data_IF_546265819773
#
_entry.id   IF_546265819773
#
_cell.length_a   1.000
_cell.length_b   1.000
_cell.length_c   1.000
_cell.angle_alpha   90.00
_cell.angle_beta   90.00
_cell.angle_gamma   90.00
#
_symmetry.space_group_name_H-M   'P 1'
#
loop_
_entity.id
_entity.type
_entity.pdbx_description
1 polymer ?
#
# COMPACT_ATOMS: atom_id res chain seq x y z
N UNK A 1 7.22 -18.00 -38.95
CA UNK A 1 8.00 -16.52 -37.64
C UNK A 1 9.13 -16.69 -37.77
N UNK A 2 10.22 -15.80 -37.74
CA UNK A 2 11.78 -15.81 -37.69
C UNK A 2 11.69 -15.89 -36.45
N UNK A 3 12.46 -17.05 -36.46
CA UNK A 3 13.59 -17.48 -34.55
C UNK A 3 13.31 -16.00 -33.62
N UNK A 4 13.78 -15.29 -33.94
CA UNK A 4 13.64 -13.68 -33.21
C UNK A 4 12.61 -13.38 -33.22
N UNK A 5 12.09 -13.25 -34.03
CA UNK A 5 10.71 -12.65 -33.97
C UNK A 5 9.74 -13.59 -33.14
N UNK A 6 9.91 -14.70 -33.18
CA UNK A 6 9.20 -16.18 -31.88
C UNK A 6 9.95 -15.67 -30.65
N UNK A 7 11.06 -15.45 -30.29
CA UNK A 7 11.85 -15.16 -29.49
C UNK A 7 11.40 -13.94 -28.42
N UNK A 8 10.86 -12.79 -29.37
CA UNK A 8 10.37 -11.41 -28.71
C UNK A 8 9.14 -11.83 -28.27
N UNK A 9 8.52 -12.43 -29.14
CA UNK A 9 6.86 -12.96 -28.20
C UNK A 9 6.92 -13.24 -27.36
N UNK A 10 7.75 -14.13 -26.74
CA UNK A 10 7.58 -15.04 -25.79
C UNK A 10 8.05 -14.15 -24.73
N UNK A 11 8.97 -13.26 -24.33
CA UNK A 11 9.62 -12.49 -23.33
C UNK A 11 8.80 -11.54 -23.43
N UNK A 12 8.03 -10.83 -24.34
CA UNK A 12 7.02 -9.86 -24.04
C UNK A 12 5.68 -10.44 -22.94
N UNK A 13 5.27 -11.48 -23.68
CA UNK A 13 4.16 -12.40 -23.12
C UNK A 13 4.93 -12.57 -21.91
N UNK A 14 6.06 -12.69 -21.66
CA UNK A 14 6.18 -13.22 -19.79
C UNK A 14 5.94 -11.99 -18.77
N UNK A 15 6.68 -10.72 -19.83
CA UNK A 15 6.93 -9.41 -18.79
C UNK A 15 5.38 -8.89 -18.74
N UNK A 16 4.38 -9.05 -19.80
CA UNK A 16 3.21 -8.84 -19.39
C UNK A 16 2.65 -9.52 -17.81
N UNK A 17 2.68 -11.08 -18.46
CA UNK A 17 1.99 -11.82 -17.02
C UNK A 17 2.82 -11.42 -15.49
N UNK A 18 4.12 -11.24 -15.32
CA UNK A 18 4.42 -10.67 -14.55
C UNK A 18 4.48 -9.32 -13.76
N UNK A 19 3.77 -8.50 -15.02
CA UNK A 19 3.54 -7.11 -14.17
C UNK A 19 2.36 -7.13 -14.10
N UNK A 20 1.33 -8.24 -14.66
CA UNK A 20 -0.19 -8.17 -14.45
C UNK A 20 -0.13 -8.77 -12.48
N UNK A 21 0.47 -9.14 -12.14
CA UNK A 21 0.48 -9.53 -10.58
C UNK A 21 0.48 -8.14 -9.82
N UNK A 22 1.41 -7.02 -10.73
CA UNK A 22 1.88 -5.96 -9.81
C UNK A 22 0.90 -4.82 -9.80
N UNK A 23 -0.06 -4.68 -10.38
CA UNK A 23 -1.23 -3.63 -10.38
C UNK A 23 -1.53 -3.48 -9.13
N UNK A 24 -1.33 -2.84 -8.31
CA UNK A 24 -2.05 -2.08 -7.49
C UNK A 24 -2.80 -1.04 -7.63
N UNK A 25 -4.10 -1.17 -7.66
CA UNK A 25 -4.90 -0.28 -7.22
C UNK A 25 -4.70 0.93 -6.46
N UNK A 26 -4.63 2.37 -6.64
CA UNK A 26 -4.39 3.27 -6.08
C UNK A 26 -5.74 3.83 -5.16
N UNK A 27 -6.76 3.02 -5.29
CA UNK A 27 -8.26 2.84 -4.28
C UNK A 27 -7.87 2.52 -3.19
N UNK A 28 -8.60 2.90 -2.64
CA UNK A 28 -8.11 2.04 -0.99
C UNK A 28 -9.79 0.85 -1.11
N UNK A 29 -9.41 -0.13 -0.34
CA UNK A 29 -9.91 -1.15 -0.39
C UNK A 29 -11.09 -0.86 0.05
N UNK A 30 -12.57 -0.96 -0.12
CA UNK A 30 -13.62 -0.49 -0.20
C UNK A 30 -13.97 -1.53 0.75
N UNK A 31 -14.44 -1.06 2.31
CA UNK A 31 -14.80 -1.09 3.58
C UNK A 31 -16.25 -0.71 3.65
N UNK A 32 -17.03 -1.48 4.83
CA UNK A 32 -18.31 -1.27 5.18
C UNK A 32 -18.46 0.16 5.99
N UNK A 33 -19.01 0.83 5.70
CA UNK A 33 -19.61 2.05 6.75
C UNK A 33 -19.70 1.42 8.07
N UNK A 34 -19.61 0.68 8.29
CA UNK A 34 -19.19 0.20 10.33
C UNK A 34 -17.83 -0.06 10.50
N UNK A 35 -17.27 -0.58 8.99
CA UNK A 35 -15.96 -0.87 9.40
C UNK A 35 -14.79 0.38 9.30
N UNK A 36 -15.24 1.22 8.54
CA UNK A 36 -14.93 2.44 8.70
C UNK A 36 -14.56 3.46 9.43
N UNK A 37 -16.03 3.18 10.22
CA UNK A 37 -15.58 3.88 11.56
C UNK A 37 -15.07 3.57 12.68
N UNK A 38 -15.34 2.28 13.02
CA UNK A 38 -14.22 1.30 13.67
C UNK A 38 -12.51 1.74 13.15
N UNK A 39 -12.38 1.67 12.17
CA UNK A 39 -10.78 1.97 11.77
C UNK A 39 -10.27 3.54 11.89
N UNK A 40 -11.34 4.66 12.15
CA UNK A 40 -11.06 6.34 12.48
C UNK A 40 -11.05 6.24 14.14
N UNK A 41 -12.12 5.33 14.44
CA UNK A 41 -12.09 5.12 15.92
C UNK A 41 -10.81 5.14 16.81
N UNK A 42 -10.23 3.87 15.76
CA UNK A 42 -8.81 3.18 15.99
C UNK A 42 -7.84 3.81 16.05
N UNK A 43 -7.96 5.19 14.69
CA UNK A 43 -6.77 5.50 13.88
C UNK A 43 -6.81 6.73 15.25
N UNK A 44 -8.22 7.00 15.28
CA UNK A 44 -7.86 8.80 16.42
C UNK A 44 -6.97 8.35 17.86
N UNK A 45 -7.56 7.10 18.18
CA UNK A 45 -6.99 6.57 19.79
C UNK A 45 -5.35 6.62 19.99
N UNK A 46 -5.44 5.97 18.41
CA UNK A 46 -3.09 5.67 17.57
C UNK A 46 -2.91 7.61 17.75
N UNK A 47 -3.39 8.29 17.15
CA UNK A 47 -3.24 9.70 16.71
C UNK A 47 -3.20 10.06 17.99
N UNK A 48 -3.83 9.99 18.99
CA UNK A 48 -3.43 10.63 20.20
C UNK A 48 -2.64 9.76 21.11
N UNK A 49 -2.47 8.93 20.98
CA UNK A 49 -1.52 8.18 21.80
C UNK A 49 -0.01 8.83 21.00
N UNK A 50 0.25 8.79 19.94
CA UNK A 50 1.56 9.45 19.61
C UNK A 50 1.73 10.18 19.71
N UNK A 51 1.06 11.47 19.54
CA UNK A 51 1.25 12.62 19.75
C UNK A 51 1.54 13.08 21.57
N UNK A 52 1.17 12.11 22.40
CA UNK A 52 1.58 12.23 24.14
C UNK A 52 3.05 11.67 24.07
N UNK A 53 3.28 10.59 23.37
CA UNK A 53 4.59 10.19 23.38
C UNK A 53 6.12 10.88 22.85
N UNK A 54 5.33 11.79 21.79
CA UNK A 54 6.53 12.89 21.14
C UNK A 54 6.67 14.11 22.18
N UNK A 55 5.93 14.53 22.64
CA UNK A 55 6.32 16.04 23.51
C UNK A 55 6.94 15.45 24.90
N UNK A 56 6.76 14.28 25.58
CA UNK A 56 7.65 13.94 26.78
C UNK A 56 9.01 13.56 26.72
N UNK A 57 9.42 13.23 25.26
CA UNK A 57 10.54 12.96 25.04
C UNK A 57 11.45 14.18 24.45
N UNK A 58 10.86 15.34 23.99
CA UNK A 58 11.39 16.72 23.65
C UNK A 58 11.23 17.28 24.91
N UNK A 59 11.05 17.32 25.93
CA UNK A 59 11.59 18.05 27.38
C UNK A 59 12.17 17.36 27.93
N UNK A 60 12.61 15.78 27.95
CA UNK A 60 13.71 15.43 28.92
C UNK A 60 15.14 15.37 28.30
N UNK A 61 15.13 16.07 27.17
CA UNK A 61 16.55 16.84 26.57
C UNK A 61 16.72 17.79 26.83
N UNK A 62 16.50 18.84 27.46
CA UNK A 62 16.66 20.32 27.95
C UNK A 62 17.18 20.33 29.20
#
# INVERSE_FOLDING_TARGET
>A
MNRKKKINSILKKRLKQQNSKLHKTNKPKYISKAERARMEEEAQIQASSEGVQKTDQVESEQ
#
